data_IF_617663674189
#
_entry.id   IF_617663674189
#
_cell.length_a   1.000
_cell.length_b   1.000
_cell.length_c   1.000
_cell.angle_alpha   90.00
_cell.angle_beta   90.00
_cell.angle_gamma   90.00
#
_symmetry.space_group_name_H-M   'P 1'
#
loop_
_entity.id
_entity.type
_entity.pdbx_description
1 polymer ?
#
# COMPACT_ATOMS: atom_id res chain seq x y z
N UNK A 1 12.50 4.82 -4.23
CA UNK A 1 11.96 5.10 -3.61
C UNK A 1 12.88 6.67 -3.85
N UNK A 2 14.22 7.20 -3.53
CA UNK A 2 14.80 8.48 -3.55
C UNK A 2 15.32 8.13 -5.41
N UNK A 3 15.34 7.14 -6.15
CA UNK A 3 15.64 7.37 -7.32
C UNK A 3 14.43 8.10 -8.37
N UNK A 4 13.13 8.35 -7.57
CA UNK A 4 12.09 8.42 -8.90
C UNK A 4 11.27 9.83 -8.17
N UNK A 5 12.14 10.45 -7.06
CA UNK A 5 11.63 11.80 -6.58
C UNK A 5 9.89 11.76 -6.01
N UNK A 6 9.36 10.51 -5.88
CA UNK A 6 7.82 10.35 -5.29
C UNK A 6 8.27 10.02 -3.48
N UNK A 7 7.72 11.72 -2.37
CA UNK A 7 7.92 11.23 -1.73
C UNK A 7 6.13 10.94 -0.28
N UNK A 8 6.04 9.63 -0.12
CA UNK A 8 5.03 9.48 0.60
C UNK A 8 4.36 9.90 1.64
N UNK A 9 5.13 10.84 2.20
CA UNK A 9 4.77 12.23 3.34
C UNK A 9 4.35 13.40 2.87
N UNK A 10 4.74 13.80 1.74
CA UNK A 10 4.43 14.92 1.37
C UNK A 10 3.21 14.85 -0.06
N UNK A 11 3.54 13.57 -0.90
CA UNK A 11 2.63 13.71 -1.91
C UNK A 11 1.38 13.19 -1.56
N UNK A 12 1.32 12.68 -0.65
CA UNK A 12 0.05 11.44 -0.22
C UNK A 12 -0.83 11.83 1.16
N UNK A 13 -2.00 11.95 1.15
CA UNK A 13 -2.46 12.59 2.88
C UNK A 13 -3.04 11.46 3.39
N UNK A 14 -2.95 10.29 2.83
CA UNK A 14 -2.70 8.66 3.59
C UNK A 14 -1.85 8.09 3.05
N UNK A 15 -1.13 7.92 4.64
CA UNK A 15 0.09 7.23 4.97
C UNK A 15 0.07 5.53 4.70
N UNK A 16 -0.35 5.07 3.59
CA UNK A 16 -0.95 3.70 3.71
C UNK A 16 -0.25 3.25 1.94
N UNK A 17 0.02 2.24 1.90
CA UNK A 17 0.24 1.78 0.78
C UNK A 17 -0.01 0.16 0.22
N UNK A 18 -0.73 -0.08 -0.95
CA UNK A 18 -1.58 -1.49 -1.30
C UNK A 18 -0.80 -2.28 -2.03
N UNK A 19 0.10 -2.99 -1.35
CA UNK A 19 1.14 -4.11 -2.01
C UNK A 19 0.17 -5.39 -3.00
N UNK A 20 0.58 -5.50 -3.58
CA UNK A 20 -0.01 -7.14 -4.57
C UNK A 20 -0.14 -8.54 -3.53
N UNK A 21 -0.97 -9.39 -3.56
CA UNK A 21 -0.97 -10.29 -2.45
C UNK A 21 0.52 -11.50 -2.69
N UNK A 22 0.97 -11.78 -3.78
CA UNK A 22 1.75 -12.39 -4.04
C UNK A 22 3.06 -11.69 -3.36
N UNK A 23 3.26 -10.83 -2.92
CA UNK A 23 4.33 -9.71 -1.97
C UNK A 23 4.00 -9.21 -0.47
N UNK A 24 2.69 -10.14 -0.37
CA UNK A 24 2.52 -9.76 1.18
C UNK A 24 3.75 -9.98 2.29
N UNK A 25 4.53 -11.49 2.14
CA UNK A 25 5.75 -11.40 2.83
C UNK A 25 6.68 -10.11 3.11
N UNK A 26 6.64 -9.30 2.16
CA UNK A 26 7.39 -8.14 2.20
C UNK A 26 6.62 -6.95 3.20
N UNK A 27 5.56 -7.58 3.69
CA UNK A 27 4.45 -6.50 4.60
C UNK A 27 5.38 -5.64 5.54
N UNK A 28 5.92 -6.45 6.70
CA UNK A 28 6.41 -6.24 7.94
C UNK A 28 7.60 -5.62 7.45
N UNK A 29 8.66 -6.02 6.33
CA UNK A 29 9.96 -4.92 6.42
C UNK A 29 9.45 -3.04 5.65
N UNK A 30 8.46 -3.59 4.83
CA UNK A 30 8.11 -2.63 4.27
C UNK A 30 7.15 -1.12 5.07
N UNK A 31 6.35 -1.66 6.31
CA UNK A 31 5.54 -1.20 7.42
C UNK A 31 6.41 -0.74 8.13
N UNK A 32 8.22 -1.37 8.49
CA UNK A 32 9.03 -0.74 9.52
C UNK A 32 9.57 0.80 8.33
N UNK A 33 10.13 0.00 7.26
CA UNK A 33 10.89 0.93 6.42
C UNK A 33 10.29 2.44 6.16
N UNK A 34 8.55 2.58 5.42
CA UNK A 34 8.38 3.35 5.12
C UNK A 34 7.69 4.32 6.47
N UNK A 35 7.28 3.39 7.52
CA UNK A 35 6.50 3.56 8.63
C UNK A 35 4.77 4.25 7.95
N UNK A 36 4.40 3.58 7.29
CA UNK A 36 3.16 3.50 6.37
C UNK A 36 2.45 2.41 6.74
N UNK A 37 1.34 2.41 6.72
CA UNK A 37 0.25 1.60 6.68
C UNK A 37 0.23 0.40 5.71
N UNK A 38 0.31 -1.07 5.50
CA UNK A 38 0.97 -1.59 4.23
C UNK A 38 -0.30 -2.55 4.31
N UNK A 39 -1.01 -2.11 2.91
CA UNK A 39 -2.58 -3.47 3.10
C UNK A 39 -2.45 -4.35 1.64
N UNK A 40 -2.57 -5.82 1.92
CA UNK A 40 -2.52 -6.03 0.83
C UNK A 40 -3.81 -6.41 0.38
N UNK A 41 -3.52 -5.86 -1.03
CA UNK A 41 -4.07 -6.33 -2.28
C UNK A 41 -4.49 -7.65 -2.60
N UNK A 42 -5.52 -7.93 -3.86
CA UNK A 42 -5.67 -8.65 -4.77
C UNK A 42 -4.43 -9.61 -5.39
N UNK A 43 -4.21 -10.67 -5.43
CA UNK A 43 -3.20 -11.69 -6.32
C UNK A 43 -3.13 -10.78 -7.98
N UNK A 44 -4.56 -10.53 -8.49
CA UNK A 44 -4.61 -9.95 -9.71
C UNK A 44 -4.98 -8.55 -9.72
N UNK A 45 -4.07 -7.99 -10.70
CA UNK A 45 -4.59 -6.43 -10.26
C UNK A 45 -6.06 -5.92 -10.56
N UNK A 46 -6.39 -6.91 -11.35
CA UNK A 46 -8.12 -6.75 -12.32
C UNK A 46 -9.36 -6.99 -11.17
N UNK A 47 -8.61 -7.44 -10.14
CA UNK A 47 -9.69 -7.16 -8.59
C UNK A 47 -9.33 -5.91 -7.51
N UNK A 48 -8.60 -5.62 -7.99
CA UNK A 48 -8.58 -4.06 -7.51
C UNK A 48 -9.78 -3.02 -7.01
N UNK A 49 -10.69 -3.01 -8.20
CA UNK A 49 -11.63 -2.49 -7.94
C UNK A 49 -12.64 -2.70 -6.55
N UNK A 50 -13.34 -4.01 -6.66
CA UNK A 50 -13.65 -4.62 -5.53
C UNK A 50 -13.11 -4.87 -4.51
N UNK A 51 -12.14 -5.27 -4.43
CA UNK A 51 -10.75 -4.74 -3.21
C UNK A 51 -10.88 -3.47 -2.27
N UNK A 52 -11.10 -2.59 -3.34
CA UNK A 52 -10.93 -1.12 -2.61
C UNK A 52 -12.48 -1.21 -2.11
N UNK A 53 -13.14 -1.33 -2.69
CA UNK A 53 -14.91 -0.69 -2.03
C UNK A 53 -14.64 -1.51 -1.11
N UNK A 54 -14.11 -2.41 -0.37
CA UNK A 54 -14.31 -3.08 1.07
C UNK A 54 -13.22 -2.78 2.10
N UNK A 55 -11.82 -2.85 1.52
CA UNK A 55 -10.80 -2.48 2.15
C UNK A 55 -10.19 -0.92 2.01
N UNK A 56 -11.01 -0.36 1.21
CA UNK A 56 -10.53 1.57 1.59
C UNK A 56 -11.83 2.11 1.90
N UNK A 57 -11.67 3.35 2.35
CA UNK A 57 -10.68 3.94 2.37
C UNK A 57 -10.09 3.67 3.88
N UNK A 58 -8.67 3.33 4.03
CA UNK A 58 -8.31 3.42 5.31
C UNK A 58 -8.78 4.05 6.50
N UNK A 59 -9.63 3.08 7.45
CA UNK A 59 -9.94 3.83 8.44
C UNK A 59 -8.26 3.92 9.32
N UNK A 60 -8.27 5.32 9.57
CA UNK A 60 -7.28 5.30 10.82
C UNK A 60 -7.00 4.17 11.82
#
# INVERSE_FOLDING_TARGET
>A
FEKSGFDLKKDVTHNTVVIPGLAARLQGDLEDKLNAKVLVGPMDSGRLPGWMEKNWPPKK
#
